data_IF_387419037077
#
_entry.id   IF_387419037077
#
_cell.length_a   1.000
_cell.length_b   1.000
_cell.length_c   1.000
_cell.angle_alpha   90.00
_cell.angle_beta   90.00
_cell.angle_gamma   90.00
#
_symmetry.space_group_name_H-M   'P 1'
#
loop_
_entity.id
_entity.type
_entity.pdbx_description
1 polymer ?
#
# COMPACT_ATOMS: atom_id res chain seq x y z
N UNK A 1 -16.53 29.10 -19.51
CA UNK A 1 -17.49 29.23 -18.16
C UNK A 1 -15.68 29.94 -17.16
N UNK A 2 -16.37 30.41 -16.55
CA UNK A 2 -15.48 31.21 -15.24
C UNK A 2 -15.68 30.05 -14.22
N UNK A 3 -14.92 29.37 -14.11
CA UNK A 3 -14.51 28.73 -12.90
C UNK A 3 -13.95 29.37 -11.64
N UNK A 4 -15.31 30.14 -11.21
CA UNK A 4 -14.41 31.85 -10.15
C UNK A 4 -13.88 30.67 -8.71
N UNK A 5 -13.18 31.36 -8.22
CA UNK A 5 -12.22 31.20 -7.43
C UNK A 5 -12.38 29.71 -6.38
N UNK A 6 -12.90 28.79 -6.87
CA UNK A 6 -13.28 27.29 -6.60
C UNK A 6 -12.13 26.79 -6.46
N UNK A 7 -10.87 26.67 -7.95
CA UNK A 7 -9.48 26.34 -7.83
C UNK A 7 -8.85 27.07 -6.92
N UNK A 8 -8.51 28.39 -6.45
CA UNK A 8 -7.68 28.59 -5.61
C UNK A 8 -7.97 28.48 -4.14
N UNK A 9 -9.33 27.86 -4.03
CA UNK A 9 -9.92 27.36 -2.72
C UNK A 9 -10.04 25.66 -2.48
N UNK A 10 -9.61 25.32 -3.39
CA UNK A 10 -10.14 23.78 -3.22
C UNK A 10 -9.17 23.10 -3.90
N UNK A 11 -8.51 23.49 -5.40
CA UNK A 11 -7.86 23.14 -5.71
C UNK A 11 -6.43 23.85 -5.65
N UNK A 12 -5.56 22.96 -4.69
CA UNK A 12 -4.23 23.40 -4.38
C UNK A 12 -3.26 23.69 -5.75
N UNK A 13 -3.66 24.72 -6.77
CA UNK A 13 -2.66 24.97 -7.85
C UNK A 13 -1.45 24.89 -8.38
N UNK A 14 -0.88 24.21 -7.44
CA UNK A 14 0.76 24.54 -7.29
C UNK A 14 0.71 22.94 -8.12
N UNK A 15 1.79 22.52 -8.92
CA UNK A 15 2.38 20.97 -8.81
C UNK A 15 2.14 20.34 -7.93
N UNK A 16 1.08 19.39 -7.73
CA UNK A 16 1.02 18.45 -6.40
C UNK A 16 -0.40 18.36 -5.88
N UNK A 17 -1.27 19.58 -6.23
CA UNK A 17 -2.32 19.49 -5.60
C UNK A 17 -3.21 18.17 -5.95
N UNK A 18 -3.41 17.94 -6.88
CA UNK A 18 -4.13 16.13 -7.52
C UNK A 18 -3.78 15.59 -6.27
N UNK A 19 -2.05 15.48 -6.30
CA UNK A 19 -1.28 13.81 -5.69
C UNK A 19 -2.04 14.59 -4.13
N UNK A 20 -2.40 14.94 -3.25
CA UNK A 20 -2.37 15.48 -2.17
C UNK A 20 -3.78 15.47 -1.79
N UNK A 21 -4.79 16.06 -2.57
CA UNK A 21 -6.22 15.86 -3.01
C UNK A 21 -6.41 13.84 -3.15
N UNK A 22 -5.93 13.56 -4.22
CA UNK A 22 -5.78 12.11 -3.93
C UNK A 22 -5.51 11.16 -2.57
N UNK A 23 -4.38 12.00 -2.03
CA UNK A 23 -4.09 11.02 -0.87
C UNK A 23 -5.19 11.41 0.27
N UNK A 24 -5.77 12.56 0.42
CA UNK A 24 -7.26 12.83 1.66
C UNK A 24 -8.51 12.29 0.83
N UNK A 25 -8.53 11.70 -0.27
CA UNK A 25 -9.42 11.10 -0.32
C UNK A 25 -9.34 9.42 -0.11
N UNK A 26 -8.35 9.26 -0.21
CA UNK A 26 -7.75 7.72 0.17
C UNK A 26 -7.62 7.46 1.73
N UNK A 27 -8.14 8.08 2.73
CA UNK A 27 -8.17 8.44 3.87
C UNK A 27 -7.57 8.68 4.85
N UNK A 28 -6.11 8.86 4.10
CA UNK A 28 -4.54 9.31 4.47
C UNK A 28 -4.86 10.57 5.78
N UNK A 29 -4.36 10.43 6.64
CA UNK A 29 -4.26 11.55 8.08
C UNK A 29 -3.66 12.31 7.58
N UNK A 30 -3.59 13.56 7.43
CA UNK A 30 -2.90 14.16 6.69
C UNK A 30 -2.12 14.80 8.04
N UNK A 31 -2.15 14.91 9.43
CA UNK A 31 -1.79 15.08 10.76
C UNK A 31 -0.77 14.67 11.40
N UNK A 32 -0.44 13.03 10.72
CA UNK A 32 0.67 12.11 10.74
C UNK A 32 1.83 11.97 10.05
N UNK A 33 2.34 11.23 10.18
CA UNK A 33 3.87 11.20 9.28
C UNK A 33 3.05 9.79 8.55
N UNK A 34 1.69 8.95 8.92
CA UNK A 34 1.54 8.48 7.28
C UNK A 34 0.75 8.79 6.31
N UNK A 35 0.72 10.03 6.19
CA UNK A 35 0.16 10.63 5.58
C UNK A 35 0.87 10.69 4.11
N UNK A 36 2.21 9.94 4.33
CA UNK A 36 3.41 9.71 3.31
C UNK A 36 3.36 8.20 3.04
N UNK A 37 2.38 7.45 3.64
CA UNK A 37 2.44 6.35 3.22
C UNK A 37 2.09 6.05 1.87
N UNK A 38 3.14 4.74 1.21
CA UNK A 38 3.07 3.81 -0.13
C UNK A 38 1.60 3.09 0.07
N UNK A 39 1.21 2.57 -1.08
CA UNK A 39 0.60 2.04 -1.12
C UNK A 39 1.04 0.28 -0.82
N UNK A 40 0.40 -0.66 -0.39
CA UNK A 40 1.06 -2.00 -0.02
C UNK A 40 1.69 -2.50 -1.39
N UNK A 41 3.04 -2.87 -1.07
CA UNK A 41 3.71 -3.61 -2.56
C UNK A 41 4.47 -4.51 -2.12
N UNK A 42 4.97 -5.30 -3.35
CA UNK A 42 6.12 -6.92 -3.09
C UNK A 42 7.36 -5.89 -3.37
N UNK A 43 7.76 -6.78 -2.55
CA UNK A 43 9.55 -6.78 -2.90
C UNK A 43 10.27 -7.29 -4.18
N UNK A 44 11.48 -7.53 -4.98
CA UNK A 44 11.62 -7.82 -5.78
C UNK A 44 11.10 -9.38 -6.00
N UNK A 45 11.88 -9.72 -4.61
CA UNK A 45 11.48 -11.27 -4.47
C UNK A 45 10.05 -11.88 -4.21
N UNK A 46 9.20 -10.59 -3.76
CA UNK A 46 7.79 -11.32 -4.11
C UNK A 46 7.13 -11.12 -5.48
N UNK A 47 7.49 -10.41 -5.54
CA UNK A 47 7.41 -10.49 -7.38
C UNK A 47 8.03 -10.98 -8.35
N UNK A 48 9.21 -11.76 -8.18
CA UNK A 48 9.66 -12.85 -8.57
C UNK A 48 8.42 -14.39 -8.03
N UNK A 49 8.65 -14.49 -6.95
CA UNK A 49 7.84 -15.61 -6.78
C UNK A 49 6.43 -15.70 -6.90
N UNK A 50 5.90 -14.68 -7.66
CA UNK A 50 4.14 -14.04 -8.10
C UNK A 50 4.09 -14.64 -9.41
N UNK A 51 5.23 -14.77 -10.40
CA UNK A 51 5.64 -14.57 -11.67
C UNK A 51 5.83 -16.07 -11.64
N UNK A 52 6.53 -16.78 -10.79
CA UNK A 52 6.75 -18.11 -10.75
C UNK A 52 5.79 -18.82 -10.44
N UNK A 53 4.38 -18.62 -9.42
CA UNK A 53 3.17 -19.12 -9.13
C UNK A 53 2.54 -19.03 -11.14
N UNK A 54 2.37 -18.07 -11.33
CA UNK A 54 2.32 -17.54 -13.12
C UNK A 54 0.62 -16.49 -12.31
N UNK A 55 0.62 -15.21 -13.07
CA UNK A 55 -0.47 -14.29 -12.94
C UNK A 55 -1.73 -14.57 -13.08
N UNK A 56 -2.33 -15.53 -14.11
CA UNK A 56 -3.07 -16.01 -14.51
C UNK A 56 -3.79 -16.53 -13.46
N UNK A 57 -2.68 -17.27 -12.31
CA UNK A 57 -3.38 -17.96 -11.31
C UNK A 57 -4.27 -17.13 -10.19
N UNK A 58 -3.64 -15.95 -10.23
CA UNK A 58 -4.41 -14.63 -9.16
C UNK A 58 -5.76 -14.08 -9.70
N UNK A 59 -5.48 -13.82 -10.98
CA UNK A 59 -6.24 -13.18 -12.37
C UNK A 59 -6.72 -14.02 -13.57
N UNK A 60 -7.72 -14.57 -13.53
CA UNK A 60 -8.21 -15.34 -14.98
C UNK A 60 -7.98 -13.82 -15.50
N UNK A 61 -7.82 -14.63 -17.17
CA UNK A 61 -7.18 -14.03 -18.09
C UNK A 61 -6.42 -13.12 -17.92
N UNK A 62 -5.13 -13.05 -17.40
CA UNK A 62 -4.04 -11.90 -17.20
C UNK A 62 -3.60 -11.26 -18.21
N UNK A 63 -3.24 -12.40 -19.73
CA UNK A 63 -2.99 -12.01 -20.58
C UNK A 63 -3.89 -11.31 -21.48
N UNK A 64 -5.11 -11.11 -21.38
CA UNK A 64 -6.11 -10.27 -22.26
C UNK A 64 -5.98 -8.96 -21.59
N UNK A 65 -5.80 -8.79 -20.34
CA UNK A 65 -5.90 -7.24 -20.09
C UNK A 65 -4.66 -6.96 -20.72
N UNK A 66 -5.11 -5.27 -20.53
CA UNK A 66 -4.45 -4.10 -21.05
C UNK A 66 -3.26 -3.64 -20.73
N UNK A 67 -2.15 -3.34 -21.42
CA UNK A 67 -0.60 -3.61 -20.56
C UNK A 67 -0.89 -2.10 -19.51
N UNK A 68 -1.29 -1.80 -19.50
CA UNK A 68 -1.71 -0.21 -18.79
C UNK A 68 -2.16 -0.99 -17.31
N UNK A 69 -3.47 -1.32 -17.49
CA UNK A 69 -3.95 -1.84 -16.25
C UNK A 69 -3.09 -3.22 -15.38
N UNK A 70 -2.16 -3.93 -16.40
CA UNK A 70 -1.37 -5.05 -15.61
C UNK A 70 -0.63 -4.45 -14.58
N UNK A 71 -0.02 -3.05 -14.57
CA UNK A 71 1.01 -2.48 -13.85
C UNK A 71 0.25 -2.11 -12.79
N UNK A 72 -1.19 -2.21 -12.63
CA UNK A 72 -1.63 -1.99 -11.20
C UNK A 72 -1.82 -3.23 -10.90
N UNK A 73 -2.09 -4.38 -11.12
CA UNK A 73 -2.28 -5.46 -10.61
C UNK A 73 -1.20 -6.69 -9.40
N UNK A 74 0.15 -6.02 -9.25
CA UNK A 74 0.77 -5.85 -8.09
C UNK A 74 0.41 -5.23 -7.29
N UNK A 75 -0.03 -4.48 -6.90
CA UNK A 75 -0.67 -2.93 -6.12
C UNK A 75 -1.81 -4.11 -5.30
N UNK A 76 -2.54 -4.16 -6.31
CA UNK A 76 -3.39 -5.22 -6.07
C UNK A 76 -3.77 -6.15 -5.11
N UNK A 77 -2.79 -7.25 -5.74
CA UNK A 77 -2.69 -8.47 -4.89
C UNK A 77 -1.89 -8.14 -3.72
N UNK A 78 -0.82 -7.37 -3.99
CA UNK A 78 -0.20 -6.66 -1.91
C UNK A 78 -1.45 -6.27 -1.23
N UNK A 79 -2.02 -5.44 -1.83
CA UNK A 79 -3.37 -4.93 -0.65
C UNK A 79 -4.11 -5.50 -0.37
N UNK A 80 -5.17 -7.04 -1.39
CA UNK A 80 -5.67 -7.71 -0.63
C UNK A 80 -4.70 -8.87 0.55
N UNK A 81 -3.43 -9.04 0.14
CA UNK A 81 -2.76 -10.02 1.02
C UNK A 81 -2.21 -9.38 1.98
N UNK A 82 -1.81 -8.07 2.11
CA UNK A 82 -1.35 -7.16 3.04
C UNK A 82 -2.67 -7.27 4.47
N UNK A 83 -3.83 -6.64 4.12
CA UNK A 83 -4.69 -6.35 4.56
C UNK A 83 -5.62 -8.79 4.89
N UNK A 84 -5.27 -9.46 4.28
CA UNK A 84 -5.69 -10.92 4.59
C UNK A 84 -6.16 -11.23 5.86
N UNK A 85 -5.41 -11.00 6.93
CA UNK A 85 -5.44 -11.00 8.50
C UNK A 85 -6.80 -10.19 8.85
N UNK A 86 -7.07 -8.70 8.38
CA UNK A 86 -8.32 -7.84 8.70
C UNK A 86 -9.60 -8.37 8.04
N UNK A 87 -9.36 -8.45 6.78
CA UNK A 87 -10.62 -9.76 5.95
C UNK A 87 -10.75 -11.05 6.73
N UNK A 88 -10.27 -11.43 7.27
CA UNK A 88 -10.36 -12.70 8.23
C UNK A 88 -11.26 -12.60 9.71
N UNK A 89 -10.91 -11.27 10.02
CA UNK A 89 -11.44 -10.69 11.25
C UNK A 89 -13.09 -10.03 10.50
N UNK A 90 -12.87 -9.60 9.45
CA UNK A 90 -14.48 -8.96 8.94
C UNK A 90 -15.45 -9.71 8.16
N UNK A 91 -15.32 -10.77 7.84
CA UNK A 91 -15.58 -11.70 6.93
C UNK A 91 -15.65 -13.01 7.39
N UNK A 92 -17.12 -13.76 7.53
CA UNK A 92 -17.28 -14.92 8.23
C UNK A 92 -16.74 -16.06 7.21
N UNK A 93 -15.85 -17.37 7.07
CA UNK A 93 -15.69 -18.36 6.36
C UNK A 93 -16.94 -18.51 5.12
N UNK A 94 -17.93 -18.63 5.18
CA UNK A 94 -19.00 -18.57 4.00
C UNK A 94 -18.96 -17.76 3.28
N UNK A 95 -18.40 -16.33 3.56
CA UNK A 95 -18.54 -15.23 2.86
C UNK A 95 -18.36 -15.48 1.37
N UNK A 96 -18.91 -14.92 0.04
CA UNK A 96 -18.44 -15.47 -1.09
C UNK A 96 -17.24 -14.92 -1.60
N UNK A 97 -16.59 -14.08 -0.80
CA UNK A 97 -15.17 -13.00 -1.12
C UNK A 97 -14.28 -14.42 -0.44
N UNK A 98 -14.25 -15.40 -0.12
CA UNK A 98 -13.49 -16.67 -0.08
C UNK A 98 -13.87 -17.22 -1.22
N UNK A 99 -14.82 -17.79 -2.37
CA UNK A 99 -14.83 -18.24 -3.71
C UNK A 99 -13.96 -17.07 -4.66
N UNK A 100 -13.34 -16.32 -4.48
CA UNK A 100 -12.30 -15.86 -5.50
C UNK A 100 -11.55 -16.28 -5.55
N UNK A 101 -11.11 -16.44 -7.27
CA UNK A 101 -10.18 -16.88 -7.71
C UNK A 101 -8.88 -17.58 -7.16
N UNK A 102 -8.45 -16.01 -6.45
CA UNK A 102 -6.88 -16.42 -5.63
C UNK A 102 -7.16 -17.27 -4.28
N UNK A 103 -8.37 -16.97 -3.94
CA UNK A 103 -8.61 -17.87 -2.22
C UNK A 103 -8.44 -19.85 -2.84
N UNK A 104 -8.95 -19.81 -3.97
CA UNK A 104 -9.31 -21.21 -4.13
C UNK A 104 -8.15 -21.96 -5.27
N UNK A 105 -7.51 -21.39 -5.59
CA UNK A 105 -6.00 -21.88 -6.96
C UNK A 105 -5.18 -22.54 -6.04
N UNK A 106 -4.98 -23.09 -4.75
CA UNK A 106 -4.20 -24.41 -4.50
C UNK A 106 -4.89 -25.86 -3.85
N UNK A 107 -6.58 -25.14 -3.77
CA UNK A 107 -6.97 -26.05 -2.41
C UNK A 107 -6.48 -25.61 -1.01
N UNK A 108 -6.26 -26.96 -0.24
CA UNK A 108 -5.99 -27.12 1.30
C UNK A 108 -4.83 -26.14 1.39
N UNK A 109 -3.53 -25.83 0.63
CA UNK A 109 -2.60 -25.26 0.67
C UNK A 109 -2.66 -23.98 0.33
N UNK A 110 -3.73 -23.39 0.19
CA UNK A 110 -4.35 -21.86 -0.61
C UNK A 110 -3.50 -20.92 0.28
N UNK A 111 -3.68 -20.86 1.46
CA UNK A 111 -4.25 -19.95 2.49
C UNK A 111 -2.32 -20.25 3.02
N UNK A 112 -1.71 -20.45 2.99
CA UNK A 112 -0.24 -21.20 3.32
C UNK A 112 0.25 -20.06 2.52
N UNK A 113 0.17 -20.57 1.02
CA UNK A 113 1.06 -19.77 -0.03
C UNK A 113 0.68 -18.43 0.37
N UNK A 114 -0.70 -18.19 0.14
CA UNK A 114 -0.92 -16.56 0.22
C UNK A 114 -0.43 -15.81 1.56
N UNK A 115 0.08 -16.30 2.92
CA UNK A 115 0.63 -16.30 3.82
C UNK A 115 2.25 -15.94 3.78
N UNK A 116 2.69 -16.84 3.07
CA UNK A 116 4.08 -16.63 2.73
C UNK A 116 4.60 -15.65 1.63
N UNK A 117 3.34 -15.22 0.61
CA UNK A 117 3.95 -14.58 -0.82
C UNK A 117 3.60 -13.26 0.50
N UNK A 118 2.99 -13.10 1.74
CA UNK A 118 2.57 -12.18 2.41
C UNK A 118 3.71 -11.43 2.87
N UNK A 119 4.61 -12.54 3.70
CA UNK A 119 5.77 -12.32 4.08
C UNK A 119 6.47 -10.87 2.96
N UNK A 120 6.82 -11.02 2.20
CA UNK A 120 7.18 -10.48 0.83
C UNK A 120 6.34 -9.31 0.29
N UNK A 121 5.38 -8.76 1.70
CA UNK A 121 4.95 -7.31 1.02
C UNK A 121 5.70 -5.66 2.09
N UNK A 122 5.92 -5.27 1.75
CA UNK A 122 6.38 -4.16 2.34
C UNK A 122 5.09 -2.87 2.61
N UNK A 123 5.65 -2.11 3.31
CA UNK A 123 4.82 -0.71 4.00
C UNK A 123 6.11 -0.07 4.28
N UNK A 124 5.66 1.09 3.58
CA UNK A 124 7.26 2.20 3.77
C UNK A 124 6.76 3.64 3.38
N UNK A 125 7.32 4.62 4.31
CA UNK A 125 6.42 6.23 4.02
C UNK A 125 7.64 6.79 3.37
N UNK A 126 6.81 7.57 2.69
CA UNK A 126 8.24 8.60 1.77
C UNK A 126 8.36 7.85 0.64
N UNK A 127 9.73 7.27 0.63
CA UNK A 127 10.56 6.45 -0.31
C UNK A 127 10.63 5.32 -0.06
N UNK A 128 10.76 4.51 -1.24
CA UNK A 128 10.92 2.93 -0.95
C UNK A 128 12.13 2.81 -1.87
N UNK A 129 13.45 2.11 -0.87
CA UNK A 129 14.80 2.02 -1.66
C UNK A 129 14.80 0.51 -2.61
N UNK A 130 13.75 -0.17 -2.52
CA UNK A 130 13.97 -1.73 -3.59
C UNK A 130 13.06 -0.90 -4.74
N UNK A 131 11.56 -0.46 -5.00
CA UNK A 131 11.35 -0.32 -6.00
C UNK A 131 10.95 0.80 -6.41
N UNK A 132 11.73 2.02 -5.82
CA UNK A 132 11.89 3.53 -6.34
C UNK A 132 10.98 4.33 -5.99
N UNK A 133 9.45 3.73 -5.41
CA UNK A 133 8.40 4.72 -5.82
C UNK A 133 8.62 5.78 -4.59
N UNK A 134 8.19 6.66 -4.81
CA UNK A 134 8.29 7.98 -3.82
C UNK A 134 6.74 8.72 -3.75
N UNK A 135 6.26 8.91 -2.64
CA UNK A 135 5.14 9.54 -2.41
C UNK A 135 5.03 10.87 -2.15
N UNK A 136 4.02 11.05 -3.39
CA UNK A 136 4.07 12.66 -4.33
C UNK A 136 3.02 13.33 -3.25
N UNK A 137 2.78 14.68 -3.72
CA UNK A 137 1.47 15.46 -2.92
C UNK A 137 1.59 14.96 -1.27
N UNK A 138 2.55 15.65 -0.58
CA UNK A 138 2.86 14.98 0.64
C UNK A 138 3.29 16.60 0.90
N UNK A 139 2.65 17.38 2.04
CA UNK A 139 2.88 18.78 2.25
C UNK A 139 4.51 19.11 3.32
N UNK A 140 5.36 19.52 3.53
CA UNK A 140 6.51 19.82 4.08
C UNK A 140 6.45 19.53 5.72
N UNK A 141 5.26 19.77 6.14
CA UNK A 141 5.31 19.40 7.49
C UNK A 141 4.92 17.78 7.67
N UNK A 142 4.82 16.94 7.01
CA UNK A 142 4.40 15.44 7.00
C UNK A 142 5.90 15.15 7.00
N UNK A 143 7.04 16.06 6.44
CA UNK A 143 8.42 15.67 6.46
C UNK A 143 9.07 15.92 7.87
N UNK A 144 8.85 16.89 8.22
CA UNK A 144 8.97 17.33 9.83
C UNK A 144 8.34 16.46 10.74
N UNK A 145 7.22 16.03 10.88
CA UNK A 145 6.44 15.31 11.86
C UNK A 145 7.05 13.86 11.48
N UNK A 146 7.46 13.13 10.42
CA UNK A 146 8.18 11.56 10.29
C UNK A 146 9.50 12.20 10.75
N UNK A 147 10.45 13.16 11.15
CA UNK A 147 11.57 13.31 11.57
C UNK A 147 11.75 13.61 12.95
N UNK A 148 10.25 14.06 13.94
CA UNK A 148 10.08 14.03 14.96
C UNK A 148 9.73 12.95 15.26
N UNK A 149 9.42 12.17 14.56
CA UNK A 149 8.72 10.74 15.22
C UNK A 149 9.76 10.16 15.30
N UNK A 150 10.80 9.94 14.30
CA UNK A 150 12.35 8.99 14.54
C UNK A 150 12.72 9.65 15.88
N UNK A 151 13.10 10.72 15.69
CA UNK A 151 13.83 11.32 17.01
C UNK A 151 12.83 10.59 18.33
N UNK A 152 11.90 10.43 18.58
CA UNK A 152 10.99 10.38 19.75
C UNK A 152 11.28 8.51 20.08
N UNK A 153 11.22 8.04 19.07
CA UNK A 153 11.59 6.63 18.89
C UNK A 153 13.01 6.46 19.18
N UNK A 154 13.99 7.17 18.72
CA UNK A 154 15.23 6.74 19.53
C UNK A 154 15.77 7.30 20.87
N UNK A 155 14.97 8.63 21.11
CA UNK A 155 15.14 8.89 22.69
C UNK A 155 14.64 7.82 23.60
N UNK A 156 13.88 7.60 22.97
CA UNK A 156 12.50 6.09 24.09
C UNK A 156 13.64 4.86 24.19
N UNK A 157 14.45 4.33 22.89
CA UNK A 157 14.92 3.29 22.67
C UNK A 157 16.60 3.52 23.74
N UNK A 158 17.13 5.21 23.89
CA UNK A 158 18.03 5.57 24.15
C UNK A 158 17.66 5.21 25.84
N UNK A 159 16.89 5.72 26.26
CA UNK A 159 16.03 6.01 27.60
C UNK A 159 16.07 4.19 28.04
N UNK A 160 15.59 3.65 27.32
CA UNK A 160 15.51 1.86 27.75
C UNK A 160 17.04 1.49 28.07
N UNK A 161 18.16 1.93 27.44
CA UNK A 161 19.30 1.27 27.35
C UNK A 161 19.98 2.01 28.58
N UNK A 162 19.66 3.11 29.06
CA UNK A 162 20.16 3.75 29.89
C UNK A 162 19.66 3.28 31.30
N UNK A 163 18.69 2.65 31.02
CA UNK A 163 18.11 2.08 32.33
C UNK A 163 18.16 0.72 32.78
N UNK A 164 18.98 0.17 32.26
CA UNK A 164 19.70 -1.12 32.08
C UNK A 164 20.76 -1.01 32.59
#
# INVERSE_FOLDING_TARGET
AVTGNTQDRYVLGGPGGDNFAGRLLSGLDNTTSSFSALPPHFTDEGLRQVREIGWERFIPQYEQLPAGFRKCLPFFLASILYHLPTLREWFRPEHPIWGMHLFEMFGSSTMTTLNELRKEIIMVNGRCTHCSMTASGIPNKTEVISRVDNLTQEFEKFKVEIVR
#
